data_IF_303026804345
#
_entry.id   IF_303026804345
#
_cell.length_a   1.000
_cell.length_b   1.000
_cell.length_c   1.000
_cell.angle_alpha   90.00
_cell.angle_beta   90.00
_cell.angle_gamma   90.00
#
_symmetry.space_group_name_H-M   'P 1'
#
loop_
_entity.id
_entity.type
_entity.pdbx_description
1 polymer ?
#
# COMPACT_ATOMS: atom_id res chain seq x y z
N UNK A 1 0.01 -21.15 -3.94
CA UNK A 1 0.95 -21.31 -5.08
C UNK A 1 1.16 -19.39 -5.62
N UNK A 2 -0.15 -19.30 -6.19
CA UNK A 2 0.03 -17.74 -6.18
C UNK A 2 -0.20 -16.79 -5.63
N UNK A 3 -0.93 -17.23 -4.45
CA UNK A 3 -1.50 -16.15 -3.46
C UNK A 3 -0.28 -15.95 -2.61
N UNK A 4 0.69 -17.14 -2.43
CA UNK A 4 1.61 -16.66 -1.53
C UNK A 4 3.29 -16.19 -2.18
N UNK A 5 3.09 -16.22 -3.52
CA UNK A 5 4.24 -15.57 -4.08
C UNK A 5 3.72 -14.09 -4.43
N UNK A 6 2.65 -13.76 -4.19
CA UNK A 6 1.95 -12.47 -4.26
C UNK A 6 2.39 -12.03 -2.40
N UNK A 7 2.23 -12.89 -1.77
CA UNK A 7 2.28 -12.15 -0.08
C UNK A 7 3.73 -12.06 -0.05
N UNK A 8 4.73 -12.71 -0.35
CA UNK A 8 6.43 -13.01 -0.89
C UNK A 8 6.65 -12.04 -1.23
N UNK A 9 6.22 -11.63 -2.80
CA UNK A 9 6.89 -10.41 -3.12
C UNK A 9 6.22 -8.86 -2.51
N UNK A 10 5.32 -8.58 -1.84
CA UNK A 10 4.97 -8.09 -1.28
C UNK A 10 5.91 -7.59 0.45
N UNK A 11 6.09 -8.71 0.75
CA UNK A 11 6.74 -8.57 2.01
C UNK A 11 8.32 -8.71 2.09
N UNK A 12 8.73 -8.79 0.99
CA UNK A 12 10.76 -9.61 0.74
C UNK A 12 11.22 -8.21 0.39
N UNK A 13 12.09 -7.90 0.51
CA UNK A 13 12.86 -6.64 -0.16
C UNK A 13 13.16 -7.83 -1.67
N UNK A 14 13.19 -6.51 -2.84
CA UNK A 14 13.34 -7.22 -4.44
C UNK A 14 14.74 -7.12 -4.60
N UNK A 15 14.67 -7.10 -5.85
CA UNK A 15 16.12 -7.25 -6.89
C UNK A 15 16.22 -6.17 -7.57
N UNK A 16 16.44 -5.05 -7.98
CA UNK A 16 17.44 -4.25 -6.55
C UNK A 16 16.44 -3.99 -5.51
N UNK A 17 17.42 -3.45 -4.01
CA UNK A 17 16.17 -3.98 -3.06
C UNK A 17 15.76 -2.96 -2.62
N UNK A 18 14.25 -2.90 -3.17
CA UNK A 18 13.33 -2.12 -3.08
C UNK A 18 12.67 -1.94 -1.27
N UNK A 19 12.20 -1.28 -0.55
CA UNK A 19 11.71 -1.27 0.84
C UNK A 19 10.33 -2.35 0.96
N UNK A 20 9.87 -3.17 1.63
CA UNK A 20 8.87 -3.49 2.45
C UNK A 20 8.06 -2.77 2.17
N UNK A 21 6.46 -2.76 1.62
CA UNK A 21 5.29 -2.42 1.82
C UNK A 21 4.57 -2.22 3.30
N UNK A 22 3.72 -1.00 3.57
CA UNK A 22 2.89 -0.88 5.04
C UNK A 22 2.34 -2.53 4.91
N UNK A 23 2.09 -2.88 6.11
CA UNK A 23 1.68 -4.29 6.47
C UNK A 23 -0.24 -4.18 5.68
N UNK A 24 -1.02 -2.96 6.00
CA UNK A 24 -2.30 -2.65 6.16
C UNK A 24 -2.48 -2.52 4.05
N UNK A 25 -1.41 -1.93 3.48
CA UNK A 25 -1.11 -1.54 2.27
C UNK A 25 -1.12 -3.14 1.57
N UNK A 26 -0.07 -3.93 1.91
CA UNK A 26 -0.01 -5.53 1.63
C UNK A 26 -1.18 -5.86 2.01
N UNK A 27 -1.77 -6.08 2.66
CA UNK A 27 -3.07 -6.62 3.07
C UNK A 27 -4.08 -6.68 1.90
N UNK A 28 -4.32 -5.25 1.76
CA UNK A 28 -5.04 -4.37 1.07
C UNK A 28 -5.08 -4.93 -0.69
N UNK A 29 -3.57 -5.09 -0.81
CA UNK A 29 -3.31 -5.49 -1.91
C UNK A 29 -3.09 -6.91 -2.17
N UNK A 30 -3.32 -7.56 -1.33
CA UNK A 30 -3.69 -9.10 -1.41
C UNK A 30 -4.94 -9.42 -1.62
N UNK A 31 -6.19 -8.48 -1.16
CA UNK A 31 -7.54 -8.68 -1.01
C UNK A 31 -7.88 -8.52 -2.32
N UNK A 32 -7.25 -7.55 -3.23
CA UNK A 32 -7.24 -7.48 -4.33
C UNK A 32 -6.94 -7.83 -5.84
N UNK A 33 -6.52 -9.48 -5.53
CA UNK A 33 -5.62 -10.54 -6.80
C UNK A 33 -5.96 -9.86 -7.75
N UNK A 34 -7.09 -9.48 -8.47
CA UNK A 34 -7.72 -9.73 -9.41
C UNK A 34 -7.56 -8.50 -10.70
N UNK A 35 -6.90 -7.42 -9.40
CA UNK A 35 -6.48 -6.01 -10.30
C UNK A 35 -5.15 -6.18 -10.73
N UNK A 36 -4.99 -6.17 -11.97
CA UNK A 36 -3.65 -5.98 -12.27
C UNK A 36 -2.67 -4.40 -12.31
N UNK A 37 -2.07 -4.47 -11.51
CA UNK A 37 -1.19 -3.34 -10.97
C UNK A 37 -0.04 -2.98 -11.79
N UNK A 38 -0.19 -1.87 -12.11
CA UNK A 38 0.37 -1.47 -13.88
C UNK A 38 1.93 -1.07 -13.54
N UNK A 39 2.12 -1.42 -12.46
CA UNK A 39 3.86 -0.98 -11.84
C UNK A 39 3.80 -1.73 -10.21
N UNK A 40 5.41 -1.94 -10.13
CA UNK A 40 5.17 -2.71 -8.89
C UNK A 40 5.38 -0.95 -7.92
N UNK A 41 4.37 -1.17 -6.80
CA UNK A 41 3.39 -0.14 -6.21
C UNK A 41 4.79 0.18 -4.73
N UNK A 42 5.89 -1.05 -5.20
CA UNK A 42 6.91 -0.71 -3.51
C UNK A 42 8.00 -0.17 -4.81
N UNK A 43 7.85 0.49 -5.76
CA UNK A 43 8.87 1.33 -6.32
C UNK A 43 8.71 3.12 -5.99
N UNK A 44 7.38 2.84 -6.35
CA UNK A 44 6.76 4.66 -5.69
C UNK A 44 6.59 4.78 -4.21
N UNK A 45 6.57 3.77 -3.40
CA UNK A 45 6.30 3.26 -2.06
C UNK A 45 7.81 3.74 -1.65
N UNK A 46 8.87 3.17 -2.06
CA UNK A 46 10.52 3.54 -1.78
C UNK A 46 10.95 5.03 -2.01
N UNK A 47 10.55 5.66 -3.40
CA UNK A 47 10.43 7.33 -4.13
C UNK A 47 10.20 7.92 -2.36
N UNK A 48 8.75 7.51 -2.11
CA UNK A 48 8.08 8.53 -0.86
C UNK A 48 8.66 8.29 0.36
N UNK A 49 9.18 6.94 0.49
CA UNK A 49 10.29 7.38 1.73
C UNK A 49 11.41 8.00 1.86
N UNK A 50 12.12 8.34 0.61
CA UNK A 50 13.26 9.24 1.01
C UNK A 50 12.78 10.32 0.19
N UNK A 51 11.99 10.61 -0.13
CA UNK A 51 11.54 11.93 -0.56
C UNK A 51 10.89 12.55 1.52
N UNK A 52 10.00 11.99 1.90
CA UNK A 52 9.40 12.21 3.57
C UNK A 52 10.73 12.17 4.24
N UNK A 53 11.59 11.17 4.20
CA UNK A 53 13.02 11.27 5.19
C UNK A 53 14.03 12.74 4.59
N UNK A 54 13.92 13.04 3.53
CA UNK A 54 14.66 14.42 3.00
C UNK A 54 14.25 15.16 3.48
N UNK A 55 12.79 15.47 3.26
CA UNK A 55 11.91 16.27 3.93
C UNK A 55 12.26 16.66 5.43
N UNK A 56 11.60 16.06 6.29
CA UNK A 56 12.19 15.63 7.85
C UNK A 56 13.62 16.37 8.12
N UNK A 57 14.08 15.77 7.59
CA UNK A 57 15.70 16.48 7.61
C UNK A 57 16.19 17.81 7.44
N UNK A 58 15.44 18.21 6.01
CA UNK A 58 16.01 19.56 5.39
C UNK A 58 15.01 20.50 6.21
N UNK A 59 13.43 20.06 6.76
CA UNK A 59 12.15 21.12 6.65
C UNK A 59 12.36 20.55 7.83
N UNK A 60 12.62 20.89 9.61
CA UNK A 60 12.00 20.22 10.68
C UNK A 60 10.62 20.47 11.31
N UNK A 61 10.26 21.93 10.49
CA UNK A 61 9.17 22.45 11.11
C UNK A 61 7.91 22.10 10.30
N UNK A 62 8.12 21.11 8.96
CA UNK A 62 6.92 20.97 8.15
C UNK A 62 6.20 19.47 9.23
N UNK A 63 4.71 20.23 8.99
CA UNK A 63 4.13 19.04 9.90
C UNK A 63 3.13 18.75 8.50
N UNK A 64 3.58 16.74 8.75
CA UNK A 64 2.56 15.34 7.36
C UNK A 64 2.77 14.79 8.31
N UNK A 65 1.64 14.06 8.03
CA UNK A 65 1.23 12.50 8.43
C UNK A 65 2.28 11.52 7.44
N UNK A 66 3.34 11.25 7.85
CA UNK A 66 4.13 10.51 6.68
C UNK A 66 3.82 9.30 6.47
N UNK A 67 3.06 8.22 7.64
CA UNK A 67 2.30 6.95 7.67
C UNK A 67 1.03 6.93 6.59
N UNK A 68 0.40 8.37 6.32
CA UNK A 68 -0.41 8.43 5.63
C UNK A 68 0.18 8.49 3.72
N UNK A 69 1.23 9.37 3.81
CA UNK A 69 1.71 9.47 2.30
C UNK A 69 2.16 8.11 1.92
N UNK A 70 3.22 7.59 3.07
CA UNK A 70 3.81 6.00 2.42
C UNK A 70 2.45 5.35 2.28
N UNK A 71 1.23 5.14 3.00
CA UNK A 71 0.15 4.37 2.40
C UNK A 71 -0.70 4.82 1.22
N UNK A 72 -0.44 6.18 1.17
CA UNK A 72 -0.72 6.62 -0.11
C UNK A 72 -0.09 6.29 -1.95
N UNK A 73 0.75 6.22 -1.27
CA UNK A 73 1.97 6.26 -2.37
C UNK A 73 2.12 4.35 -2.89
N UNK A 74 1.87 3.22 -1.27
CA UNK A 74 1.55 2.33 -1.63
C UNK A 74 -0.03 1.80 -2.10
N UNK A 75 -0.60 2.35 -2.34
CA UNK A 75 -2.35 2.10 -2.75
C UNK A 75 -2.64 3.03 -3.83
N UNK A 76 -1.86 4.04 -4.59
CA UNK A 76 -2.24 5.08 -5.52
C UNK A 76 -2.77 4.43 -7.14
N UNK A 77 -2.20 3.31 -7.25
CA UNK A 77 -2.93 2.45 -8.73
C UNK A 77 -4.34 1.50 -8.31
N UNK A 78 -4.71 1.62 -7.27
CA UNK A 78 -6.02 0.61 -6.64
C UNK A 78 -7.01 1.44 -7.48
N UNK A 79 -7.33 2.70 -7.81
CA UNK A 79 -8.39 3.46 -8.37
C UNK A 79 -8.36 3.09 -9.87
N UNK A 80 -7.53 2.19 -10.65
CA UNK A 80 -7.04 1.29 -11.79
C UNK A 80 -7.80 0.11 -11.89
N UNK A 81 -8.40 -0.55 -10.88
CA UNK A 81 -8.80 -1.21 -10.41
C UNK A 81 -10.48 -1.70 -11.52
N UNK A 82 -11.29 -1.93 -12.17
CA UNK A 82 -12.16 -2.14 -12.67
C UNK A 82 -13.33 -2.51 -11.73
N UNK A 83 -13.81 -1.84 -11.51
CA UNK A 83 -15.24 -1.33 -10.74
C UNK A 83 -16.06 -2.49 -10.87
N UNK A 84 -16.02 -3.33 -9.56
CA UNK A 84 -16.89 -4.51 -9.57
C UNK A 84 -16.72 -5.78 -8.63
N UNK A 85 -15.54 -5.42 -8.01
CA UNK A 85 -15.03 -6.39 -6.42
C UNK A 85 -15.57 -6.04 -5.66
N UNK A 86 -16.24 -7.38 -4.64
CA UNK A 86 -16.70 -7.06 -3.44
C UNK A 86 -14.94 -6.22 -2.68
N UNK A 87 -15.51 -5.13 -2.15
CA UNK A 87 -14.53 -4.77 -1.17
C UNK A 87 -15.01 -5.56 0.20
N UNK A 88 -13.76 -6.17 0.98
CA UNK A 88 -13.33 -6.84 2.49
C UNK A 88 -14.18 -5.79 2.91
N UNK A 89 -15.22 -7.05 3.51
CA UNK A 89 -15.64 -6.42 4.99
C UNK A 89 -14.70 -6.13 6.14
N UNK A 90 -13.83 -6.48 6.21
CA UNK A 90 -12.62 -5.97 7.16
C UNK A 90 -12.66 -4.57 7.05
N UNK A 91 -12.72 -3.83 6.18
CA UNK A 91 -12.18 -1.81 6.15
C UNK A 91 -13.63 -1.29 6.35
N UNK A 92 -14.94 -2.16 7.06
CA UNK A 92 -16.21 -1.25 7.57
C UNK A 92 -15.71 -1.24 8.87
N UNK A 93 -15.51 0.20 9.56
CA UNK A 93 -16.02 0.48 10.85
C UNK A 93 -17.25 0.48 11.76
N UNK A 94 -17.62 -0.44 12.17
CA UNK A 94 -19.09 -0.46 12.86
C UNK A 94 -20.09 -0.58 12.06
N UNK A 95 -20.49 -1.67 11.29
CA UNK A 95 -21.82 -2.00 11.74
C UNK A 95 -22.27 -3.18 12.20
N UNK A 96 -22.45 -2.46 13.72
CA UNK A 96 -23.25 -3.27 15.14
C UNK A 96 -24.70 -3.76 14.18
N UNK A 97 -24.91 -4.99 14.33
CA UNK A 97 -26.46 -5.85 14.50
C UNK A 97 -27.55 -4.97 14.62
N UNK A 98 -28.72 -4.96 14.01
CA UNK A 98 -29.76 -5.00 14.65
C UNK A 98 -30.64 -5.11 13.13
N UNK A 99 -31.81 -6.18 13.88
CA UNK A 99 -32.71 -6.52 12.82
C UNK A 99 -32.31 -7.57 12.25
#
# INVERSE_FOLDING_TARGET
MATDARHRALAERGDPPVRTLPPEAARLLTSLAACAIGRSPRAVHDVAWDLTTWLLRSYPTVGFDRAAVLFGAATHDIAACPAGLPVPRAAQPGLNSSA
#
